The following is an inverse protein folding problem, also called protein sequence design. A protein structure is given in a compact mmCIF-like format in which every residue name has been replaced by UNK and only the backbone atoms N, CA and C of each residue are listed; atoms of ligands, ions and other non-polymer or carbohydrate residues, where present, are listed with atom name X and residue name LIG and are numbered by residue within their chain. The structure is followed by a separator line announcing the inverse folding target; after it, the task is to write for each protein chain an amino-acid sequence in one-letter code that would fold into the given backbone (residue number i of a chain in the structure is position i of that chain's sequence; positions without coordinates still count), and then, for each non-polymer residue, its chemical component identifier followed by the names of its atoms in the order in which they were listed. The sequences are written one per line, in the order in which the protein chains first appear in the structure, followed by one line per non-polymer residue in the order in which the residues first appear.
data_IF_842579425652
#
_entry.id   IF_842579425652
#
_cell.length_a   1.000
_cell.length_b   1.000
_cell.length_c   1.000
_cell.angle_alpha   90.00
_cell.angle_beta   90.00
_cell.angle_gamma   90.00
#
_symmetry.space_group_name_H-M   'P 1'
#
loop_
_entity.id
_entity.type
_entity.pdbx_description
1 polymer ?
#
# COMPACT_ATOMS: atom_id res chain seq x y z
N UNK A 1 -8.85 -34.41 52.31
CA UNK A 1 -8.98 -33.76 50.96
C UNK A 1 -10.63 -33.40 50.59
N UNK A 2 -10.76 -31.72 50.94
CA UNK A 2 -11.97 -31.63 50.42
C UNK A 2 -11.76 -30.11 51.04
N UNK A 3 -10.62 -29.03 50.59
CA UNK A 3 -10.21 -27.78 49.94
C UNK A 3 -9.64 -27.68 48.71
N UNK A 4 -9.43 -27.73 47.92
CA UNK A 4 -9.35 -27.82 46.65
C UNK A 4 -10.33 -27.56 45.63
N UNK A 5 -11.51 -28.04 45.66
CA UNK A 5 -12.88 -27.61 44.66
C UNK A 5 -13.02 -26.79 44.70
N UNK A 6 -13.40 -26.07 46.09
CA UNK A 6 -13.74 -24.54 46.05
C UNK A 6 -13.07 -23.48 45.24
N UNK A 7 -11.78 -23.43 44.60
CA UNK A 7 -11.76 -22.72 43.69
C UNK A 7 -11.32 -22.52 42.30
N UNK A 8 -12.26 -24.07 41.79
CA UNK A 8 -12.83 -24.20 40.55
C UNK A 8 -13.81 -22.98 39.53
N UNK A 9 -14.57 -22.25 40.49
CA UNK A 9 -15.69 -21.47 40.27
C UNK A 9 -16.00 -20.17 40.62
N UNK A 10 -15.10 -19.61 40.44
CA UNK A 10 -14.83 -17.95 40.63
C UNK A 10 -14.43 -17.49 39.84
N UNK A 11 -14.01 -17.26 38.46
CA UNK A 11 -13.56 -16.18 37.58
C UNK A 11 -14.09 -16.17 36.41
N UNK A 12 -15.29 -16.22 36.40
CA UNK A 12 -15.88 -15.80 34.81
C UNK A 12 -16.78 -14.73 34.78
N UNK A 13 -16.58 -13.65 36.09
CA UNK A 13 -16.93 -12.25 35.72
C UNK A 13 -15.52 -10.72 36.24
N UNK A 14 -15.77 -10.90 34.94
CA UNK A 14 -14.62 -9.89 34.46
C UNK A 14 -14.56 -9.78 32.64
N UNK A 15 -15.78 -9.40 31.80
CA UNK A 15 -15.99 -8.63 31.22
C UNK A 15 -16.45 -7.63 31.32
N UNK A 16 -15.67 -6.47 31.36
CA UNK A 16 -16.05 -5.01 30.64
C UNK A 16 -14.63 -4.43 30.49
N UNK A 17 -14.56 -4.43 28.48
CA UNK A 17 -13.41 -3.94 28.34
C UNK A 17 -13.85 -2.82 27.85
N UNK A 18 -13.35 -1.74 29.02
CA UNK A 18 -13.36 -0.64 28.56
C UNK A 18 -12.49 0.35 27.28
N UNK A 19 -13.63 0.12 26.48
CA UNK A 19 -13.05 1.07 24.99
C UNK A 19 -13.22 2.43 24.95
N UNK A 20 -12.40 2.78 25.35
CA UNK A 20 -12.37 4.50 25.96
C UNK A 20 -11.70 5.19 24.29
N UNK A 21 -12.68 4.79 23.62
CA UNK A 21 -13.15 5.75 22.16
C UNK A 21 -12.50 7.14 22.41
N UNK A 22 -11.75 7.31 21.93
CA UNK A 22 -12.00 9.38 22.24
C UNK A 22 -13.30 10.12 21.35
N UNK A 23 -13.32 10.65 21.69
CA UNK A 23 -14.50 11.52 20.83
C UNK A 23 -13.80 12.12 19.57
N UNK A 24 -14.23 11.82 18.38
CA UNK A 24 -14.04 12.58 16.82
C UNK A 24 -14.38 13.41 17.60
N UNK A 25 -13.71 14.68 16.90
CA UNK A 25 -14.45 16.23 16.59
C UNK A 25 -14.93 16.35 15.44
N UNK A 26 -16.27 16.58 16.25
CA UNK A 26 -17.05 17.54 14.81
C UNK A 26 -17.13 18.44 14.70
N UNK A 27 -16.06 18.99 13.44
CA UNK A 27 -16.17 19.96 13.08
C UNK A 27 -16.75 19.68 11.47
N UNK A 28 -17.55 20.82 10.52
CA UNK A 28 -17.50 20.40 9.27
C UNK A 28 -16.04 20.00 8.41
N UNK A 29 -15.23 18.63 8.06
CA UNK A 29 -14.37 18.79 7.90
C UNK A 29 -14.26 18.94 6.39
N UNK A 30 -13.28 19.95 5.95
CA UNK A 30 -13.26 20.46 4.79
C UNK A 30 -13.14 19.16 3.91
N UNK A 31 -13.96 19.10 2.40
CA UNK A 31 -13.82 18.25 1.51
C UNK A 31 -12.55 17.65 1.78
N UNK A 32 -12.00 16.94 1.95
CA UNK A 32 -10.61 16.09 1.70
C UNK A 32 -10.66 16.11 0.05
N UNK A 33 -8.91 16.64 -0.02
CA UNK A 33 -8.49 16.75 -1.31
C UNK A 33 -8.87 14.54 -2.19
N UNK A 34 -9.09 14.79 -3.24
CA UNK A 34 -9.08 13.20 -4.06
C UNK A 34 -7.82 12.35 -3.69
N UNK A 35 -6.53 13.10 -3.45
CA UNK A 35 -5.19 12.54 -3.13
C UNK A 35 -5.11 12.79 -2.05
N UNK A 36 -5.31 12.61 -0.95
CA UNK A 36 -5.25 13.17 0.57
C UNK A 36 -6.17 12.52 1.48
N UNK A 37 -7.14 12.03 0.81
CA UNK A 37 -8.04 11.00 1.68
C UNK A 37 -8.13 9.83 0.97
N UNK A 38 -7.64 8.96 0.08
CA UNK A 38 -7.13 7.99 -0.37
C UNK A 38 -6.77 7.35 0.77
N UNK A 39 -7.25 5.44 1.32
CA UNK A 39 -6.66 4.46 1.91
C UNK A 39 -5.16 4.53 2.15
N UNK A 40 -4.69 4.15 3.04
CA UNK A 40 -2.52 4.31 3.01
C UNK A 40 -2.94 2.93 3.27
N UNK A 41 -1.65 1.82 2.33
CA UNK A 41 -1.54 0.66 2.75
C UNK A 41 0.37 0.66 2.80
N UNK A 42 0.33 0.25 3.62
CA UNK A 42 1.67 0.04 4.88
C UNK A 42 2.97 -0.62 3.13
N UNK A 43 4.22 -0.69 3.82
CA UNK A 43 4.94 -2.05 2.77
C UNK A 43 4.82 -3.11 3.01
N UNK A 44 4.62 -3.80 1.62
CA UNK A 44 3.87 -5.06 1.77
C UNK A 44 2.71 -5.61 1.26
N UNK A 45 1.92 -4.36 1.82
CA UNK A 45 0.43 -4.76 1.69
C UNK A 45 0.09 -4.39 0.10
N UNK A 46 -1.48 -4.49 -0.32
CA UNK A 46 -2.13 -4.72 -1.17
C UNK A 46 -2.50 -2.78 -1.79
N UNK A 47 -2.09 -2.52 -2.62
CA UNK A 47 -2.15 -0.90 -3.05
C UNK A 47 -2.65 -1.16 -4.38
N UNK A 48 -3.52 0.27 -4.98
CA UNK A 48 -4.13 0.55 -6.39
C UNK A 48 -5.27 0.19 -6.08
N UNK A 49 -5.77 -0.79 -7.32
CA UNK A 49 -7.10 -0.96 -7.49
C UNK A 49 -8.27 0.31 -7.52
N UNK A 50 -9.42 -0.56 -7.34
CA UNK A 50 -10.68 1.13 -7.34
C UNK A 50 -10.75 1.32 -5.74
N UNK A 51 -10.10 0.82 -5.14
CA UNK A 51 -9.96 1.90 -3.95
C UNK A 51 -9.34 3.25 -4.27
N UNK A 52 -8.33 2.90 -4.88
CA UNK A 52 -6.85 3.77 -5.57
C UNK A 52 -5.90 3.93 -3.64
N UNK A 53 -5.57 2.53 -3.54
CA UNK A 53 -4.97 2.56 -2.43
C UNK A 53 -3.67 2.97 -2.51
N UNK A 54 -3.24 4.46 -1.52
CA UNK A 54 -1.65 4.28 -2.08
C UNK A 54 -0.40 4.07 -1.06
N UNK A 55 0.39 3.76 -1.13
CA UNK A 55 1.67 3.23 -0.36
C UNK A 55 1.94 4.87 0.92
N UNK A 56 1.62 4.58 1.75
CA UNK A 56 2.27 5.08 3.24
C UNK A 56 3.36 5.63 3.28
N UNK A 57 4.32 4.96 2.88
CA UNK A 57 5.98 5.44 2.98
C UNK A 57 6.28 6.01 1.51
N UNK A 58 6.89 7.35 1.41
CA UNK A 58 7.03 8.04 0.15
C UNK A 58 8.52 7.29 -0.58
N UNK A 59 9.12 6.14 0.15
CA UNK A 59 10.43 5.55 -0.73
C UNK A 59 9.68 4.28 -1.22
N UNK A 60 8.30 4.03 -1.11
CA UNK A 60 7.39 3.02 -1.96
C UNK A 60 6.93 3.17 -2.86
N UNK A 61 6.47 2.50 -3.94
CA UNK A 61 5.73 2.64 -5.27
C UNK A 61 4.69 1.39 -5.52
N UNK A 62 3.18 1.73 -6.04
CA UNK A 62 2.82 0.51 -6.12
C UNK A 62 2.92 -0.17 -7.39
N UNK A 63 3.97 -1.68 -6.92
CA UNK A 63 4.14 -2.18 -7.62
C UNK A 63 2.40 -3.12 -8.64
N UNK A 64 2.96 -2.65 -10.04
CA UNK A 64 1.51 -3.80 -10.26
C UNK A 64 2.59 -5.17 -11.09
N UNK A 65 1.59 -6.04 -10.82
CA UNK A 65 2.19 -7.09 -11.85
C UNK A 65 2.37 -7.16 -13.25
N UNK A 66 1.66 -6.17 -13.72
CA UNK A 66 0.73 -6.28 -15.37
C UNK A 66 1.41 -4.93 -16.06
N UNK A 67 1.87 -5.17 -17.70
CA UNK A 67 1.86 -4.10 -18.27
C UNK A 67 0.61 -3.00 -18.94
N UNK A 68 0.27 -2.66 -17.83
CA UNK A 68 -1.36 -1.87 -17.87
C UNK A 68 -1.29 -0.68 -17.33
N UNK A 69 -0.70 -0.42 -16.49
CA UNK A 69 -0.60 0.68 -15.81
C UNK A 69 -1.48 0.76 -14.30
N UNK A 70 -2.36 -0.19 -14.01
CA UNK A 70 -3.34 -0.24 -12.91
C UNK A 70 -4.45 -0.15 -13.71
N UNK A 71 -4.61 -0.68 -14.87
CA UNK A 71 -5.94 -0.58 -15.81
C UNK A 71 -7.09 -1.64 -15.64
N UNK A 72 -8.35 -1.58 -15.61
CA UNK A 72 -9.08 -2.51 -15.03
C UNK A 72 -9.35 -2.71 -13.25
N UNK A 73 -8.67 -1.59 -12.81
CA UNK A 73 -8.46 -1.66 -11.19
C UNK A 73 -7.36 -2.57 -10.85
N UNK A 74 -6.40 -2.65 -11.37
CA UNK A 74 -5.80 -3.72 -11.36
C UNK A 74 -4.63 -3.50 -9.31
N UNK A 75 -4.75 -3.96 -8.79
CA UNK A 75 -3.97 -3.97 -7.75
C UNK A 75 -2.14 -4.16 -7.68
N UNK A 76 -1.34 -3.56 -6.91
CA UNK A 76 -0.08 -4.18 -6.86
C UNK A 76 0.07 -4.28 -5.37
N UNK A 77 1.18 -4.06 -4.85
CA UNK A 77 2.23 -4.25 -3.59
C UNK A 77 2.83 -3.39 -3.79
N UNK A 78 2.50 -2.33 -2.42
CA UNK A 78 3.77 -1.28 -1.73
C UNK A 78 4.93 -1.91 -1.39
N UNK A 79 5.94 -1.61 -2.25
CA UNK A 79 7.23 -2.34 -2.62
C UNK A 79 8.52 -1.02 -2.38
N UNK A 80 9.30 -0.94 -1.47
CA UNK A 80 9.99 0.05 -1.69
C UNK A 80 11.06 -0.21 -3.27
N UNK A 81 11.22 1.40 -3.64
CA UNK A 81 12.02 2.02 -4.64
C UNK A 81 13.18 1.72 -4.71
N UNK A 82 13.86 0.47 -5.74
CA UNK A 82 15.36 0.27 -5.76
C UNK A 82 16.19 1.51 -6.11
N UNK A 83 17.14 1.07 -4.76
CA UNK A 83 18.40 2.99 -4.76
C UNK A 83 18.93 2.40 -5.78
N UNK A 84 19.63 1.06 -6.07
CA UNK A 84 20.70 0.81 -6.61
C UNK A 84 20.18 0.01 -7.91
N UNK A 85 20.37 0.48 -9.25
CA UNK A 85 20.27 -0.14 -10.07
C UNK A 85 21.34 -1.01 -11.02
N UNK A 86 21.41 -2.05 -11.82
CA UNK A 86 22.41 -2.34 -13.25
C UNK A 86 22.54 -1.28 -14.17
N UNK A 87 23.30 -1.45 -14.94
CA UNK A 87 23.77 -0.48 -16.01
C UNK A 87 23.29 -1.36 -17.52
N UNK A 88 22.74 -2.55 -17.21
CA UNK A 88 22.27 -3.30 -18.43
C UNK A 88 21.43 -2.37 -19.03
N UNK A 89 21.09 -2.59 -20.56
CA UNK A 89 20.06 -1.43 -21.07
C UNK A 89 19.18 -2.58 -21.61
N UNK A 90 17.99 -2.88 -20.90
CA UNK A 90 16.46 -3.57 -21.98
C UNK A 90 15.47 -2.76 -21.75
N UNK A 91 15.61 -1.64 -22.51
CA UNK A 91 14.66 -0.16 -22.35
C UNK A 91 12.91 -0.79 -21.62
N UNK A 92 12.45 0.14 -20.93
CA UNK A 92 11.07 -0.04 -20.89
C UNK A 92 10.38 1.13 -21.22
N UNK A 93 8.70 1.46 -21.67
CA UNK A 93 8.30 2.66 -21.55
C UNK A 93 7.35 2.09 -20.38
N UNK A 94 7.51 3.50 -19.59
CA UNK A 94 6.94 3.87 -18.44
C UNK A 94 5.57 4.29 -18.39
N UNK A 95 4.42 3.93 -17.19
CA UNK A 95 3.24 4.56 -17.52
C UNK A 95 2.78 6.61 -17.43
N UNK A 96 4.44 6.81 -17.04
CA UNK A 96 4.25 8.10 -17.41
C UNK A 96 4.97 8.64 -18.81
N UNK A 97 4.78 7.34 -20.00
CA UNK A 97 5.01 7.98 -21.24
C UNK A 97 6.81 8.20 -21.25
N UNK A 98 7.71 7.81 -19.99
CA UNK A 98 9.00 8.20 -20.59
C UNK A 98 9.78 7.06 -20.61
N UNK A 99 10.53 6.67 -21.82
CA UNK A 99 11.78 5.65 -21.47
C UNK A 99 12.87 5.38 -20.34
N UNK A 100 12.73 4.48 -20.05
CA UNK A 100 13.54 3.92 -19.09
C UNK A 100 14.56 2.80 -19.24
N UNK A 101 16.01 3.07 -19.04
CA UNK A 101 16.93 1.98 -19.30
C UNK A 101 16.93 0.42 -19.29
N UNK A 102 16.43 0.57 -17.94
CA UNK A 102 15.70 -1.15 -17.59
C UNK A 102 14.57 -0.83 -16.31
N UNK A 103 13.96 -1.74 -16.59
CA UNK A 103 13.08 -2.12 -15.02
C UNK A 103 13.17 -1.56 -13.77
N UNK A 104 14.74 -1.84 -13.30
CA UNK A 104 15.01 -1.15 -11.83
C UNK A 104 15.10 0.41 -12.26
N UNK A 105 15.20 1.23 -13.09
CA UNK A 105 15.29 2.42 -13.49
C UNK A 105 13.78 3.17 -13.07
N UNK A 106 12.74 2.28 -13.83
CA UNK A 106 11.44 2.77 -13.34
C UNK A 106 10.89 2.45 -12.19
N UNK A 107 11.33 1.15 -11.66
CA UNK A 107 11.26 0.86 -10.13
C UNK A 107 11.75 2.12 -9.27
N UNK A 108 12.78 2.49 -9.57
CA UNK A 108 13.24 3.41 -8.80
C UNK A 108 13.08 4.69 -8.56
N UNK A 109 12.50 5.12 -9.84
CA UNK A 109 11.51 6.62 -10.32
C UNK A 109 10.03 6.29 -10.15
N UNK A 110 9.72 5.01 -9.34
CA UNK A 110 8.57 4.69 -8.73
C UNK A 110 7.02 4.44 -9.99
N UNK A 111 7.72 4.11 -10.67
CA UNK A 111 7.53 3.94 -12.38
C UNK A 111 6.80 2.32 -12.47
N UNK A 112 5.69 2.17 -12.71
CA UNK A 112 5.38 0.72 -13.42
C UNK A 112 5.49 1.02 -15.13
N UNK A 113 6.39 -0.16 -15.23
CA UNK A 113 6.22 -0.31 -17.33
C UNK A 113 4.98 -0.58 -17.80
N UNK A 114 4.95 0.24 -18.26
CA UNK A 114 3.70 0.09 -19.47
C UNK A 114 3.75 -0.66 -20.65
N UNK A 115 4.94 -0.96 -21.40
CA UNK A 115 5.41 -1.95 -22.10
C UNK A 115 6.48 -1.87 -21.88
N UNK A 116 7.43 -3.45 -22.30
CA UNK A 116 8.51 -3.34 -22.99
C UNK A 116 9.49 -2.71 -24.47
N UNK A 117 10.61 -2.33 -24.37
CA UNK A 117 10.87 -1.50 -25.25
C UNK A 117 10.67 0.05 -25.20
N UNK A 118 11.56 0.86 -25.77
CA UNK A 118 11.36 2.28 -25.64
C UNK A 118 9.99 2.59 -26.21
N UNK A 119 9.32 4.11 -25.40
CA UNK A 119 8.17 4.55 -25.70
C UNK A 119 8.51 5.16 -26.96
N UNK A 120 7.32 5.03 -27.85
CA UNK A 120 7.19 5.05 -29.47
C UNK A 120 6.29 6.50 -29.24
N UNK A 121 6.32 7.76 -29.74
CA UNK A 121 5.89 8.93 -29.35
C UNK A 121 4.59 9.05 -30.61
#
# INVERSE_FOLDING_TARGET
MQKFKLYLMAMCLGLLAACAGEPSSTGPEPMPDPVTSRPMAQDGEMCGGIAAIQCANPRSYCATHSFSCGAGDQSGVCQAKPEICTMEYMPVCGCDGKTYSNFCHAASAGVNAAHQGACEG
#
